data_IF_793882125405
#
_entry.id   IF_793882125405
#
_cell.length_a   1.000
_cell.length_b   1.000
_cell.length_c   1.000
_cell.angle_alpha   90.00
_cell.angle_beta   90.00
_cell.angle_gamma   90.00
#
_symmetry.space_group_name_H-M   'P 1'
#
loop_
_entity.id
_entity.type
_entity.pdbx_description
1 polymer ?
#
# COMPACT_ATOMS: atom_id res chain seq x y z
N UNK A 1 -28.33 3.92 -1.98
CA UNK A 1 -26.73 4.41 -1.90
C UNK A 1 -26.49 3.97 -3.00
N UNK A 2 -25.23 4.75 -3.71
CA UNK A 2 -24.77 4.38 -5.32
C UNK A 2 -23.55 3.77 -5.11
N UNK A 3 -23.78 2.31 -5.89
CA UNK A 3 -22.71 1.29 -5.54
C UNK A 3 -21.47 2.38 -6.37
N UNK A 4 -20.04 2.37 -5.71
CA UNK A 4 -18.94 2.44 -5.90
C UNK A 4 -18.54 2.14 -7.24
N UNK A 5 -17.92 3.15 -8.67
CA UNK A 5 -17.69 3.10 -9.86
C UNK A 5 -16.40 3.54 -10.08
N UNK A 6 -15.78 2.27 -10.85
CA UNK A 6 -14.32 3.05 -11.03
C UNK A 6 -14.05 3.39 -13.03
N UNK A 7 -13.60 4.51 -13.53
CA UNK A 7 -13.43 4.71 -14.46
C UNK A 7 -12.24 4.89 -14.53
N UNK A 8 -11.54 4.57 -15.94
CA UNK A 8 -9.87 4.72 -15.85
C UNK A 8 -9.67 5.27 -17.17
N UNK A 9 -9.04 6.32 -17.15
CA UNK A 9 -8.37 6.96 -18.42
C UNK A 9 -7.35 6.94 -18.28
N UNK A 10 -6.44 7.72 -19.41
CA UNK A 10 -5.23 7.66 -19.53
C UNK A 10 -4.55 9.07 -20.05
N UNK A 11 -3.43 9.59 -19.74
CA UNK A 11 -3.00 11.14 -20.28
C UNK A 11 -1.56 10.79 -20.45
N UNK A 12 -1.52 10.78 -21.57
CA UNK A 12 0.64 10.49 -21.50
C UNK A 12 0.98 9.22 -21.04
N UNK A 13 1.96 9.46 -19.88
CA UNK A 13 2.10 8.13 -19.04
C UNK A 13 1.36 8.04 -18.27
N UNK A 14 0.50 8.54 -17.73
CA UNK A 14 -0.43 8.60 -16.75
C UNK A 14 -1.48 7.81 -16.28
N UNK A 15 -1.81 7.07 -15.63
CA UNK A 15 -2.74 6.60 -15.88
C UNK A 15 -3.84 6.70 -14.35
N UNK A 16 -5.23 6.85 -14.60
CA UNK A 16 -6.09 8.09 -13.83
C UNK A 16 -7.39 6.95 -13.65
N UNK A 17 -7.46 6.67 -12.01
CA UNK A 17 -8.69 6.11 -11.76
C UNK A 17 -9.54 7.65 -11.36
N UNK A 18 -10.80 7.42 -11.84
CA UNK A 18 -11.84 7.95 -11.38
C UNK A 18 -12.53 7.39 -10.67
N UNK A 19 -12.69 7.51 -9.09
CA UNK A 19 -14.09 6.64 -8.22
C UNK A 19 -15.40 7.98 -8.17
N UNK A 20 -16.21 7.09 -8.46
CA UNK A 20 -17.60 8.12 -8.36
C UNK A 20 -18.29 7.15 -7.60
N UNK A 21 -19.12 7.84 -6.13
CA UNK A 21 -20.37 6.97 -5.52
C UNK A 21 -19.59 7.23 -4.11
N UNK A 22 -20.50 5.47 -3.25
CA UNK A 22 -20.01 5.21 -2.01
C UNK A 22 -18.89 4.42 -1.76
N UNK A 23 -18.42 4.45 -1.20
CA UNK A 23 -17.06 3.77 -1.05
C UNK A 23 -17.48 3.03 0.19
N UNK A 24 -18.18 2.16 0.29
CA UNK A 24 -18.77 0.89 1.32
C UNK A 24 -17.53 -0.18 1.30
N UNK A 25 -17.86 -1.08 2.21
CA UNK A 25 -16.96 -2.00 2.29
C UNK A 25 -16.54 -2.70 1.32
N UNK A 26 -17.00 -3.60 0.53
CA UNK A 26 -17.40 -4.73 0.26
C UNK A 26 -16.60 -4.19 -1.35
N UNK A 27 -17.33 -2.68 -1.70
CA UNK A 27 -17.08 -1.78 -2.91
C UNK A 27 -15.90 -1.72 -3.39
N UNK A 28 -15.06 -0.77 -2.23
CA UNK A 28 -13.56 -0.61 -1.87
C UNK A 28 -12.81 -2.39 -2.03
N UNK A 29 -12.95 -3.39 -1.47
CA UNK A 29 -11.99 -4.17 -1.57
C UNK A 29 -11.97 -4.90 -3.36
N UNK A 30 -13.49 -4.60 -3.94
CA UNK A 30 -13.23 -5.67 -5.30
C UNK A 30 -12.51 -4.41 -6.39
N UNK A 31 -12.81 -3.32 -5.87
CA UNK A 31 -11.94 -1.87 -6.79
C UNK A 31 -10.54 -1.75 -6.51
N UNK A 32 -10.41 -1.99 -5.44
CA UNK A 32 -8.59 -1.71 -4.80
C UNK A 32 -7.76 -3.22 -5.43
N UNK A 33 -8.83 -4.12 -5.77
CA UNK A 33 -8.23 -5.87 -6.35
C UNK A 33 -8.33 -5.23 -8.17
N UNK A 34 -9.25 -4.85 -8.11
CA UNK A 34 -9.49 -4.13 -10.28
C UNK A 34 -7.84 -3.50 -10.31
N UNK A 35 -7.84 -2.22 -9.61
CA UNK A 35 -6.90 -1.45 -9.50
C UNK A 35 -5.31 -2.29 -9.91
N UNK A 36 -5.14 -2.62 -8.94
CA UNK A 36 -3.64 -3.70 -7.98
C UNK A 36 -3.52 -4.53 -9.89
N UNK A 37 -4.60 -5.31 -10.04
CA UNK A 37 -4.48 -6.41 -11.14
C UNK A 37 -4.09 -5.29 -12.37
N UNK A 38 -4.95 -4.15 -12.57
CA UNK A 38 -4.45 -3.69 -13.79
C UNK A 38 -3.00 -2.93 -13.65
N UNK A 39 -2.53 -2.26 -12.80
CA UNK A 39 -1.18 -1.81 -12.43
C UNK A 39 -0.42 -2.78 -12.97
N UNK A 40 -0.36 -4.01 -12.48
CA UNK A 40 0.89 -5.44 -12.82
C UNK A 40 0.38 -5.96 -14.11
N UNK A 41 -0.81 -5.90 -14.91
CA UNK A 41 -0.73 -6.38 -16.38
C UNK A 41 0.01 -4.86 -16.76
N UNK A 42 -0.30 -3.83 -16.92
CA UNK A 42 0.58 -2.50 -18.02
C UNK A 42 1.55 -2.15 -17.75
N UNK A 43 2.06 -2.75 -16.28
CA UNK A 43 3.28 -2.01 -15.58
C UNK A 43 3.11 -0.75 -15.53
N UNK A 44 2.06 -0.57 -15.23
CA UNK A 44 2.11 1.58 -14.97
C UNK A 44 2.74 1.43 -13.30
N UNK A 45 3.60 3.05 -14.66
CA UNK A 45 4.61 3.34 -13.14
C UNK A 45 4.16 4.80 -12.72
N UNK A 46 2.96 5.36 -13.20
CA UNK A 46 2.11 6.59 -12.72
C UNK A 46 1.10 6.85 -13.03
N UNK A 47 0.17 6.72 -11.52
CA UNK A 47 -0.78 6.32 -11.16
C UNK A 47 -1.47 7.66 -10.64
N UNK A 48 -2.59 8.16 -10.70
CA UNK A 48 -3.47 9.30 -9.71
C UNK A 48 -4.88 8.29 -9.64
N UNK A 49 -5.10 8.57 -8.36
CA UNK A 49 -6.59 8.09 -7.80
C UNK A 49 -7.12 8.79 -7.43
N UNK A 50 -8.36 9.21 -8.38
CA UNK A 50 -8.93 10.46 -8.36
C UNK A 50 -10.35 10.32 -7.63
N UNK A 51 -10.21 11.10 -6.20
CA UNK A 51 -10.82 10.47 -5.08
C UNK A 51 -12.45 11.80 -4.49
N UNK A 52 -11.94 12.91 -5.42
CA UNK A 52 -13.18 14.23 -5.68
C UNK A 52 -14.69 13.95 -5.52
N UNK A 53 -14.86 12.61 -6.28
CA UNK A 53 -16.39 12.00 -6.01
C UNK A 53 -16.88 10.92 -5.02
N UNK A 54 -15.86 11.17 -3.88
CA UNK A 54 -15.76 10.16 -2.80
C UNK A 54 -15.98 10.69 -1.61
N UNK A 55 -17.03 10.65 -0.75
CA UNK A 55 -17.30 11.44 0.22
C UNK A 55 -16.25 11.05 1.69
N UNK A 56 -16.51 9.80 1.81
CA UNK A 56 -16.05 9.04 2.46
C UNK A 56 -14.91 7.51 1.99
N UNK A 57 -14.05 7.65 2.98
CA UNK A 57 -13.89 6.11 2.84
C UNK A 57 -13.30 5.50 3.92
N UNK A 58 -13.87 4.05 4.58
CA UNK A 58 -13.52 3.85 5.68
C UNK A 58 -11.55 2.99 5.92
N UNK A 59 -11.26 3.28 7.23
CA UNK A 59 -9.96 3.22 7.51
C UNK A 59 -9.91 1.68 6.70
N UNK A 60 -10.08 0.78 6.50
CA UNK A 60 -10.03 -0.40 5.99
C UNK A 60 -9.56 -0.44 4.49
N UNK A 61 -10.97 0.30 3.76
CA UNK A 61 -10.76 0.93 2.28
C UNK A 61 -9.64 1.67 1.61
N UNK A 62 -9.54 2.70 2.54
CA UNK A 62 -7.90 3.75 2.65
C UNK A 62 -6.70 3.00 2.53
N UNK A 63 -6.36 1.67 3.77
CA UNK A 63 -5.48 0.71 3.34
C UNK A 63 -5.37 0.48 1.96
N UNK A 64 -6.29 -0.41 1.75
CA UNK A 64 -6.67 -0.92 0.47
C UNK A 64 -6.25 -0.06 -0.88
N UNK A 65 -6.33 0.90 -0.81
CA UNK A 65 -6.53 2.09 -1.81
C UNK A 65 -4.24 2.08 -1.83
N UNK A 66 -4.18 2.58 -0.47
CA UNK A 66 -2.56 2.76 -0.39
C UNK A 66 -1.97 1.56 -0.66
N UNK A 67 -2.65 0.42 -0.53
CA UNK A 67 -2.03 -1.14 -0.79
C UNK A 67 -1.29 -1.19 -2.31
N UNK A 68 -2.90 -0.90 -2.91
CA UNK A 68 -2.39 -0.73 -4.44
C UNK A 68 -1.42 -0.15 -5.09
N UNK A 69 -1.18 1.44 -4.36
CA UNK A 69 -0.21 2.41 -4.58
C UNK A 69 1.15 2.19 -4.58
N UNK A 70 1.32 0.79 -3.76
CA UNK A 70 2.85 0.60 -3.48
C UNK A 70 3.70 0.23 -4.62
N UNK A 71 2.99 -0.33 -5.72
CA UNK A 71 3.82 -0.87 -6.85
C UNK A 71 4.29 -0.10 -7.79
N UNK A 72 3.53 1.43 -8.17
CA UNK A 72 4.12 2.72 -9.25
C UNK A 72 4.65 3.31 -8.70
N UNK A 73 6.12 3.55 -9.86
CA UNK A 73 6.88 4.12 -9.41
C UNK A 73 7.13 5.73 -8.01
N UNK A 74 5.57 6.14 -9.11
CA UNK A 74 4.93 7.40 -8.05
C UNK A 74 3.45 7.27 -8.53
N UNK A 75 2.56 7.41 -7.41
CA UNK A 75 1.28 7.40 -7.33
C UNK A 75 1.03 8.83 -6.82
N UNK A 76 -0.35 9.34 -6.86
CA UNK A 76 -1.17 10.09 -6.53
C UNK A 76 -2.38 10.03 -5.68
N UNK A 77 -2.96 10.84 -4.70
CA UNK A 77 -4.03 10.24 -4.38
C UNK A 77 -4.59 11.71 -4.18
N UNK A 78 -5.57 11.97 -5.21
CA UNK A 78 -6.07 13.24 -5.57
C UNK A 78 -7.58 13.93 -5.03
N UNK A 79 -7.49 15.08 -4.56
CA UNK A 79 -9.25 15.20 -4.55
C UNK A 79 -10.00 14.93 -3.05
N UNK A 80 -8.88 14.11 -2.25
CA UNK A 80 -9.11 13.62 -0.68
C UNK A 80 -10.33 14.60 0.18
N UNK A 81 -11.03 14.20 0.20
CA UNK A 81 -11.88 15.21 1.35
C UNK A 81 -10.95 15.20 2.43
N UNK A 82 -11.62 16.14 3.13
CA UNK A 82 -11.46 16.77 4.96
C UNK A 82 -10.76 15.66 5.93
N UNK A 83 -11.94 15.24 5.57
CA UNK A 83 -12.36 13.31 6.85
C UNK A 83 -11.60 12.81 6.45
N UNK A 84 -11.21 12.41 5.31
CA UNK A 84 -10.07 11.29 4.68
C UNK A 84 -8.97 12.11 5.24
N UNK A 85 -8.54 12.97 4.82
CA UNK A 85 -6.95 13.59 5.18
C UNK A 85 -6.90 13.62 6.48
N UNK A 86 -7.30 13.98 7.53
CA UNK A 86 -7.28 13.59 9.08
C UNK A 86 -7.13 11.59 9.29
N UNK A 87 -7.70 11.11 8.39
CA UNK A 87 -7.55 9.47 8.39
C UNK A 87 -5.57 9.52 8.11
N UNK A 88 -5.31 9.93 7.27
CA UNK A 88 -4.00 10.08 6.66
C UNK A 88 -2.82 10.53 6.82
N UNK A 89 -3.68 12.08 7.91
CA UNK A 89 -2.31 12.50 8.93
C UNK A 89 -1.81 11.65 9.85
N UNK A 90 -2.55 10.11 10.53
CA UNK A 90 -2.35 9.70 11.32
C UNK A 90 -1.35 8.34 10.65
N UNK A 91 -1.18 8.66 9.23
CA UNK A 91 -0.62 7.06 8.54
C UNK A 91 0.47 7.51 7.89
N UNK A 92 1.58 6.58 8.24
CA UNK A 92 2.75 6.78 7.17
C UNK A 92 2.01 6.67 5.80
N UNK A 93 2.56 7.45 5.13
CA UNK A 93 2.21 7.16 3.56
C UNK A 93 3.71 6.48 2.97
N UNK A 94 3.28 5.63 1.55
CA UNK A 94 4.28 4.90 0.85
C UNK A 94 5.08 6.16 0.38
N UNK A 95 6.29 5.98 0.22
CA UNK A 95 7.06 6.71 -0.45
C UNK A 95 7.17 7.73 -1.58
N UNK A 96 5.92 6.53 -2.45
CA UNK A 96 5.97 6.90 -3.91
C UNK A 96 4.33 7.20 -3.78
N UNK A 97 3.73 7.69 -2.96
CA UNK A 97 2.58 8.06 -2.64
C UNK A 97 2.27 9.33 -2.10
N UNK A 98 1.89 10.71 -2.86
CA UNK A 98 1.85 11.91 -3.03
C UNK A 98 -0.02 12.13 -2.51
N UNK A 99 -0.10 12.88 -1.77
CA UNK A 99 -1.69 13.73 -2.00
C UNK A 99 -1.15 15.10 -2.41
N UNK A 100 -2.32 15.16 -3.36
CA UNK A 100 -2.19 16.43 -4.01
C UNK A 100 -3.74 17.02 -3.85
N UNK A 101 -3.68 18.65 -3.49
CA UNK A 101 -5.30 18.66 -3.51
C UNK A 101 -5.54 19.85 -4.82
N UNK A 102 -4.90 20.18 -5.58
CA UNK A 102 -5.42 20.83 -6.65
C UNK A 102 -3.90 19.96 -7.96
N UNK A 103 -4.68 20.13 -9.21
CA UNK A 103 -4.43 20.22 -10.19
C UNK A 103 -2.96 20.36 -10.69
N UNK A 104 -2.58 22.14 -10.45
CA UNK A 104 -1.44 22.49 -10.38
C UNK A 104 -0.29 21.44 -9.60
N UNK A 105 -0.69 21.12 -8.17
CA UNK A 105 -0.16 20.38 -7.55
C UNK A 105 0.93 18.74 -8.31
N UNK A 106 -0.54 18.41 -8.77
CA UNK A 106 -0.15 16.78 -9.51
C UNK A 106 0.16 17.05 -11.01
N UNK A 107 0.24 18.53 -11.32
CA UNK A 107 0.94 18.74 -12.49
C UNK A 107 2.50 19.22 -12.01
N UNK A 108 2.84 19.68 -10.89
CA UNK A 108 4.21 19.83 -10.64
C UNK A 108 5.02 18.38 -10.56
N UNK A 109 4.00 17.48 -9.84
CA UNK A 109 4.64 16.39 -10.12
C UNK A 109 4.78 15.39 -11.17
N UNK A 110 3.83 15.57 -12.02
CA UNK A 110 3.57 14.62 -13.25
C UNK A 110 4.26 15.21 -14.53
N UNK A 111 4.30 16.58 -14.48
CA UNK A 111 4.47 17.40 -15.67
C UNK A 111 3.00 18.24 -15.73
N UNK A 112 3.21 19.67 -17.03
CA UNK A 112 2.36 20.10 -17.13
C UNK A 112 1.39 19.75 -17.96
N UNK A 113 1.58 19.03 -18.84
CA UNK A 113 0.92 18.05 -19.79
C UNK A 113 -0.22 17.34 -19.41
N UNK A 114 -0.91 17.51 -18.14
CA UNK A 114 -1.88 16.89 -17.61
C UNK A 114 -3.27 17.83 -17.24
N UNK A 115 -2.76 19.47 -17.69
CA UNK A 115 -3.37 20.89 -17.48
C UNK A 115 -3.80 21.19 -18.68
N UNK A 116 -3.14 20.58 -19.61
CA UNK A 116 -3.31 20.79 -21.09
C UNK A 116 -4.69 20.21 -21.60
N UNK A 117 -5.81 20.72 -22.15
CA UNK A 117 -6.85 20.29 -22.51
C UNK A 117 -6.91 19.44 -23.90
N UNK A 118 -5.97 19.70 -24.61
CA UNK A 118 -5.18 19.69 -25.94
C UNK A 118 -4.46 18.66 -26.16
N UNK A 119 -5.17 17.72 -26.69
CA UNK A 119 -4.70 15.81 -26.82
C UNK A 119 -3.04 15.65 -27.47
N UNK A 120 -2.57 16.55 -27.93
CA UNK A 120 -1.28 16.84 -29.44
C UNK A 120 0.30 16.75 -28.91
N UNK A 121 0.62 16.28 -27.51
CA UNK A 121 1.76 17.43 -27.74
C UNK A 121 2.98 16.88 -26.83
N UNK A 122 3.20 15.41 -26.85
CA UNK A 122 4.33 14.73 -26.13
C UNK A 122 4.19 13.18 -26.88
N UNK A 123 5.24 13.22 -27.64
CA UNK A 123 5.87 11.86 -28.78
C UNK A 123 6.35 11.18 -27.40
N UNK A 124 6.26 9.65 -27.18
CA UNK A 124 6.07 8.95 -26.21
C UNK A 124 7.88 8.95 -25.84
N UNK A 125 8.77 9.41 -25.29
CA UNK A 125 10.19 9.60 -25.28
C UNK A 125 10.26 7.98 -24.96
N UNK A 126 10.35 6.78 -25.70
CA UNK A 126 11.33 5.83 -25.54
C UNK A 126 12.13 5.65 -24.76
N UNK A 127 11.73 5.54 -23.32
CA UNK A 127 12.41 5.26 -21.87
C UNK A 127 13.53 4.18 -22.08
N UNK A 128 14.95 4.00 -22.74
CA UNK A 128 15.08 2.65 -22.62
C UNK A 128 15.09 1.98 -21.84
N UNK A 129 14.40 0.59 -22.11
CA UNK A 129 14.16 -0.61 -21.28
C UNK A 129 15.76 -1.10 -20.42
N UNK A 130 16.06 -0.63 -19.34
CA UNK A 130 17.66 -0.83 -18.73
C UNK A 130 17.04 -2.78 -18.98
N UNK A 131 18.43 -2.83 -19.20
CA UNK A 131 18.97 -3.96 -19.41
C UNK A 131 18.47 -5.32 -18.39
N UNK A 132 17.73 -6.52 -18.61
CA UNK A 132 16.99 -7.28 -18.16
C UNK A 132 17.98 -7.96 -17.07
N UNK A 133 19.40 -7.95 -17.77
CA UNK A 133 20.30 -8.96 -17.40
C UNK A 133 21.27 -8.59 -16.22
N UNK A 134 21.14 -7.76 -15.50
CA UNK A 134 22.15 -7.12 -14.24
C UNK A 134 21.49 -7.37 -13.37
N UNK A 135 20.69 -8.51 -13.01
CA UNK A 135 20.59 -9.72 -12.11
C UNK A 135 21.42 -10.03 -11.79
N UNK A 136 22.77 -9.39 -11.05
CA UNK A 136 23.52 -10.61 -10.05
C UNK A 136 22.81 -11.71 -9.35
N UNK A 137 22.98 -12.70 -9.55
CA UNK A 137 22.68 -14.12 -9.15
C UNK A 137 23.14 -13.99 -7.84
N UNK A 138 22.41 -13.47 -7.17
CA UNK A 138 22.42 -13.54 -5.75
C UNK A 138 21.90 -15.28 -5.18
N UNK A 139 22.93 -15.73 -4.86
CA UNK A 139 22.41 -17.01 -3.75
C UNK A 139 21.36 -17.03 -2.92
N UNK A 140 20.03 -17.62 -3.55
CA UNK A 140 18.86 -17.31 -2.75
C UNK A 140 19.12 -18.42 -1.50
N UNK A 141 20.04 -17.65 -0.01
CA UNK A 141 19.62 -18.28 1.13
C UNK A 141 18.62 -18.56 1.38
N UNK A 142 17.40 -18.80 0.85
CA UNK A 142 15.94 -18.73 1.27
C UNK A 142 15.64 -20.40 1.25
N UNK A 143 14.70 -20.36 2.76
CA UNK A 143 14.35 -21.84 2.68
C UNK A 143 13.06 -21.75 1.69
N UNK A 144 12.13 -21.00 1.60
CA UNK A 144 11.31 -20.91 1.07
C UNK A 144 10.74 -19.71 0.05
N UNK A 145 10.14 -19.81 -0.88
CA UNK A 145 9.81 -18.95 -1.58
C UNK A 145 8.95 -17.39 -0.91
N UNK A 146 9.33 -16.24 -1.25
CA UNK A 146 8.20 -15.36 -0.89
C UNK A 146 7.78 -14.71 -2.55
N UNK A 147 6.41 -14.15 -1.77
CA UNK A 147 5.16 -13.24 -3.15
C UNK A 147 5.29 -11.47 -2.33
N UNK A 148 5.75 -11.00 -3.26
CA UNK A 148 5.23 -9.61 -2.97
C UNK A 148 3.51 -9.61 -3.18
N UNK A 149 3.21 -8.84 -2.52
CA UNK A 149 1.93 -8.62 -1.76
C UNK A 149 1.89 -7.27 -1.57
N UNK A 150 0.55 -6.49 -1.12
CA UNK A 150 0.34 -5.52 -0.65
C UNK A 150 -1.24 -5.83 -0.50
N UNK A 151 -0.94 -6.42 1.10
CA UNK A 151 -2.50 -6.65 1.81
C UNK A 151 -2.34 -5.94 3.11
N UNK A 152 -3.57 -5.26 3.45
CA UNK A 152 -3.74 -4.40 4.34
C UNK A 152 -4.09 -5.20 5.80
N UNK A 153 -3.05 -5.75 6.83
CA UNK A 153 -3.11 -6.28 7.94
C UNK A 153 -3.24 -5.36 9.28
N UNK A 154 -3.90 -5.93 10.22
CA UNK A 154 -3.46 -5.58 11.82
C UNK A 154 -3.04 -6.65 12.82
N UNK A 155 -1.78 -5.96 13.13
CA UNK A 155 -0.76 -6.09 13.92
C UNK A 155 -0.82 -6.03 15.80
N UNK A 156 -1.53 -6.84 16.20
CA UNK A 156 -1.62 -6.94 17.89
C UNK A 156 0.09 -7.33 18.10
N UNK A 157 0.60 -6.41 19.08
CA UNK A 157 2.33 -6.46 19.26
C UNK A 157 1.67 -7.10 21.13
N UNK A 158 2.42 -7.64 21.49
CA UNK A 158 2.26 -8.02 22.52
C UNK A 158 3.78 -7.76 23.75
N UNK A 159 4.28 -6.48 23.99
CA UNK A 159 5.77 -5.98 24.50
C UNK A 159 5.79 -6.63 26.06
N UNK A 160 7.14 -7.64 26.31
CA UNK A 160 7.43 -7.84 27.61
C UNK A 160 7.16 -7.11 29.19
N UNK A 161 6.81 -6.19 28.75
CA UNK A 161 6.19 -4.81 29.89
C UNK A 161 6.00 -3.98 29.23
N UNK A 162 4.41 -3.30 29.81
CA UNK A 162 3.49 -2.98 29.54
C UNK A 162 2.34 -3.70 29.27
N UNK A 163 1.88 -3.10 28.13
CA UNK A 163 0.15 -3.13 27.61
C UNK A 163 0.00 -3.42 26.17
N UNK A 164 -0.26 -4.64 25.86
CA UNK A 164 -0.68 -5.15 24.38
C UNK A 164 -1.11 -3.68 23.40
N UNK A 165 -0.37 -3.46 22.20
CA UNK A 165 -1.51 -2.45 21.22
C UNK A 165 -1.72 -2.67 19.79
N UNK A 166 -2.12 -2.64 19.15
CA UNK A 166 -3.25 -2.82 17.72
C UNK A 166 -2.51 -2.01 17.04
N UNK A 167 -1.87 -2.06 15.69
CA UNK A 167 -1.11 -1.42 14.30
C UNK A 167 -1.71 -1.58 13.20
N UNK A 168 -2.14 -0.98 12.57
CA UNK A 168 -2.00 -0.77 10.64
C UNK A 168 -1.17 -1.06 10.13
N UNK A 169 -1.38 -2.17 9.64
CA UNK A 169 -0.29 -1.98 8.24
C UNK A 169 0.07 -2.43 7.00
N UNK A 170 0.82 -2.75 6.08
CA UNK A 170 0.78 -3.18 4.97
C UNK A 170 1.86 -4.21 4.64
N UNK A 171 1.36 -5.47 4.58
CA UNK A 171 2.32 -6.56 4.31
C UNK A 171 2.54 -6.08 2.92
N UNK A 172 4.29 -6.53 2.48
CA UNK A 172 4.71 -6.30 1.80
C UNK A 172 5.35 -7.07 0.61
N UNK A 173 5.56 -8.23 1.82
CA UNK A 173 6.60 -9.84 1.12
C UNK A 173 5.42 -10.32 2.56
N UNK A 174 5.33 -12.02 1.61
CA UNK A 174 5.04 -12.90 2.76
C UNK A 174 5.11 -14.32 2.21
N UNK A 175 5.60 -15.16 2.82
CA UNK A 175 5.85 -16.46 2.50
C UNK A 175 5.76 -17.87 3.90
N UNK A 176 5.72 -18.65 3.27
CA UNK A 176 5.35 -19.84 4.52
C UNK A 176 6.20 -19.38 6.11
N UNK A 177 6.83 -18.64 6.16
CA UNK A 177 7.90 -18.83 7.26
C UNK A 177 7.33 -16.95 8.07
N UNK A 178 6.92 -16.37 7.50
CA UNK A 178 7.02 -15.23 8.15
C UNK A 178 6.32 -13.68 7.05
N UNK A 179 6.48 -13.06 7.26
CA UNK A 179 5.50 -11.75 6.72
C UNK A 179 6.97 -10.38 7.08
N UNK A 180 6.78 -9.27 6.03
CA UNK A 180 7.49 -7.67 5.72
C UNK A 180 6.53 -7.27 5.72
N UNK A 181 5.68 -6.30 7.48
CA UNK A 181 4.79 -5.20 6.94
C UNK A 181 5.76 -3.87 7.26
N UNK A 182 5.03 -2.86 6.62
CA UNK A 182 5.38 -1.48 6.26
C UNK A 182 4.21 -0.70 6.92
N UNK A 183 4.48 0.93 7.23
CA UNK A 183 3.70 1.64 6.53
C UNK A 183 2.70 1.61 8.10
N UNK A 184 3.35 1.25 8.89
CA UNK A 184 2.23 1.20 10.27
C UNK A 184 1.94 3.11 10.70
N UNK A 185 1.12 2.87 11.76
CA UNK A 185 0.52 4.41 12.10
C UNK A 185 1.46 5.01 12.88
N UNK A 186 1.50 6.15 13.21
CA UNK A 186 2.38 7.20 13.98
C UNK A 186 2.51 6.94 15.85
N UNK A 187 1.37 6.39 16.27
CA UNK A 187 1.33 6.14 17.33
C UNK A 187 2.27 4.74 17.43
N UNK A 188 1.62 3.80 17.02
CA UNK A 188 2.55 2.63 16.92
C UNK A 188 4.08 2.82 16.86
N UNK A 189 3.91 3.21 15.57
CA UNK A 189 5.57 3.69 15.52
C UNK A 189 6.83 4.14 16.17
N UNK A 190 5.75 5.26 17.27
CA UNK A 190 6.68 5.30 18.16
C UNK A 190 6.33 4.55 19.56
N UNK A 191 6.05 3.41 19.86
CA UNK A 191 5.57 2.42 20.66
C UNK A 191 6.82 1.17 20.09
N UNK A 192 6.75 1.24 18.65
CA UNK A 192 7.79 0.05 18.04
C UNK A 192 9.13 0.32 18.25
N UNK A 193 9.27 1.91 18.29
CA UNK A 193 10.69 2.24 17.95
C UNK A 193 11.19 1.98 19.80
N UNK A 194 10.44 2.27 20.40
CA UNK A 194 10.75 2.33 21.84
C UNK A 194 10.60 0.74 22.84
N UNK A 195 10.12 0.07 22.14
CA UNK A 195 10.27 -1.45 22.19
C UNK A 195 11.68 -2.05 22.24
N UNK A 196 11.87 -2.35 23.90
CA UNK A 196 13.28 -3.51 23.78
C UNK A 196 13.18 -4.10 24.98
N UNK A 197 13.64 -5.20 24.90
CA UNK A 197 14.13 -6.33 23.89
C UNK A 197 12.83 -6.38 22.70
N UNK A 198 13.18 -5.92 21.29
CA UNK A 198 11.91 -6.16 20.65
C UNK A 198 11.80 -7.66 19.74
N UNK A 199 13.10 -8.56 19.26
CA UNK A 199 13.29 -10.09 18.85
C UNK A 199 12.61 -10.69 20.12
N UNK A 200 11.79 -11.71 19.30
CA UNK A 200 10.69 -12.52 19.76
C UNK A 200 9.35 -12.25 20.50
N UNK A 201 9.51 -10.82 19.91
CA UNK A 201 8.21 -10.39 21.03
C UNK A 201 6.93 -10.69 19.93
N UNK A 202 5.87 -11.22 21.07
CA UNK A 202 5.14 -12.13 20.59
C UNK A 202 3.89 -11.19 19.55
N UNK A 203 3.34 -11.49 18.68
CA UNK A 203 2.62 -10.65 17.80
C UNK A 203 1.50 -11.47 17.17
N UNK A 204 0.18 -11.12 17.20
CA UNK A 204 -0.96 -11.72 16.53
C UNK A 204 -1.15 -10.63 15.10
N UNK A 205 -1.52 -11.57 14.36
CA UNK A 205 -1.88 -10.93 12.52
C UNK A 205 -3.15 -11.17 12.37
N UNK A 206 -3.56 -10.23 11.44
CA UNK A 206 -4.70 -10.29 10.98
C UNK A 206 -4.71 -10.00 9.33
N UNK A 207 -4.75 -11.10 8.59
CA UNK A 207 -4.94 -10.91 6.99
C UNK A 207 -6.18 -10.76 6.93
N UNK A 208 -6.51 -9.30 5.93
CA UNK A 208 -8.06 -9.12 5.18
C UNK A 208 -8.31 -9.94 4.30
N UNK A 209 -9.24 -10.38 4.05
CA UNK A 209 -10.00 -10.61 2.82
C UNK A 209 -9.44 -10.16 1.82
N UNK A 210 -8.75 -10.46 0.28
CA UNK A 210 -8.13 -9.62 -0.56
C UNK A 210 -8.20 -10.87 -2.22
N UNK A 211 -7.68 -10.57 -2.98
CA UNK A 211 -7.94 -10.77 -4.32
C UNK A 211 -7.06 -12.68 -4.08
N UNK A 212 -6.01 -12.30 -3.56
CA UNK A 212 -5.23 -13.51 -3.16
C UNK A 212 -5.40 -14.48 -1.78
N UNK A 213 -5.91 -13.70 -0.94
CA UNK A 213 -6.44 -14.48 0.25
C UNK A 213 -7.82 -14.13 0.53
N UNK A 214 -8.75 -15.14 -0.22
CA UNK A 214 -9.94 -14.66 -0.09
C UNK A 214 -11.09 -14.81 1.49
N UNK A 215 -9.99 -15.62 2.02
CA UNK A 215 -10.53 -15.27 3.56
C UNK A 215 -9.99 -14.51 4.74
N UNK A 216 -10.59 -14.07 5.71
CA UNK A 216 -9.74 -13.63 6.60
C UNK A 216 -8.65 -14.61 7.40
N UNK A 217 -7.66 -14.31 7.74
CA UNK A 217 -6.32 -15.26 8.41
C UNK A 217 -5.92 -14.31 9.67
N UNK A 218 -6.16 -15.48 10.44
CA UNK A 218 -5.62 -15.04 12.05
C UNK A 218 -4.52 -15.74 12.17
N UNK A 219 -3.04 -15.51 13.00
CA UNK A 219 -1.60 -15.58 12.18
C UNK A 219 -1.52 -15.38 13.48
N UNK A 220 -0.07 -16.26 14.10
CA UNK A 220 0.63 -15.63 15.51
C UNK A 220 1.80 -16.50 14.96
N UNK A 221 3.00 -15.36 15.58
CA UNK A 221 4.23 -14.74 15.28
C UNK A 221 5.11 -14.25 16.62
N UNK A 222 6.56 -13.95 16.03
CA UNK A 222 7.26 -13.34 16.67
C UNK A 222 8.01 -12.31 15.83
N UNK A 223 7.97 -10.84 16.18
CA UNK A 223 8.55 -9.77 16.03
C UNK A 223 10.51 -10.15 15.60
N UNK A 224 11.17 -10.47 14.47
CA UNK A 224 12.41 -10.46 14.33
C UNK A 224 13.67 -9.65 14.14
N UNK A 225 13.06 -8.79 13.15
CA UNK A 225 13.52 -7.53 12.75
C UNK A 225 12.49 -5.99 12.74
N UNK A 226 13.26 -5.04 13.04
CA UNK A 226 12.16 -4.08 12.78
C UNK A 226 13.38 -3.20 12.32
N UNK A 227 13.08 -2.34 10.85
CA UNK A 227 13.83 -1.10 10.60
C UNK A 227 13.43 0.40 10.27
N UNK A 228 14.17 0.75 10.19
CA UNK A 228 13.70 2.53 10.31
C UNK A 228 13.98 3.03 9.48
N UNK A 229 13.49 3.46 8.35
CA UNK A 229 14.18 4.19 7.44
C UNK A 229 13.36 5.70 7.29
N UNK A 230 14.32 6.80 7.18
CA UNK A 230 13.71 8.37 6.99
C UNK A 230 12.20 8.48 7.36
N UNK A 231 11.57 7.44 6.67
CA UNK A 231 9.96 8.33 6.89
C UNK A 231 8.92 6.65 6.50
N UNK A 232 9.67 5.81 6.93
CA UNK A 232 9.30 4.24 6.77
C UNK A 232 9.53 3.29 7.90
N UNK A 233 8.61 2.87 8.54
CA UNK A 233 8.91 1.90 9.99
C UNK A 233 8.59 0.47 8.90
N UNK A 234 9.43 -0.87 9.02
CA UNK A 234 8.86 -1.92 8.95
C UNK A 234 9.31 -3.06 9.75
N UNK A 235 8.50 -3.96 9.60
CA UNK A 235 8.50 -4.83 10.98
C UNK A 235 8.68 -6.68 10.03
N UNK A 236 9.23 -7.67 10.37
CA UNK A 236 9.43 -8.72 10.17
C UNK A 236 9.09 -9.28 11.10
N UNK A 237 8.07 -10.49 11.05
CA UNK A 237 7.51 -11.13 11.64
C UNK A 237 7.49 -12.64 11.09
N UNK A 238 8.38 -13.83 12.06
CA UNK A 238 8.11 -14.68 11.57
C UNK A 238 6.60 -15.67 11.85
N UNK A 239 6.46 -16.53 11.77
CA UNK A 239 4.97 -17.13 12.06
C UNK A 239 5.47 -18.49 13.34
N UNK A 240 4.75 -18.57 14.09
CA UNK A 240 4.58 -19.84 14.81
C UNK A 240 4.70 -21.06 13.89
N UNK A 241 5.04 -21.89 14.03
CA UNK A 241 5.23 -23.44 13.62
C UNK A 241 3.99 -23.90 12.79
N UNK A 242 3.11 -23.73 13.67
CA UNK A 242 1.25 -23.84 12.66
C UNK A 242 0.72 -23.14 12.37
N UNK A 243 1.33 -22.17 12.20
CA UNK A 243 0.70 -21.01 11.02
C UNK A 243 0.11 -21.57 9.80
N UNK A 244 -0.94 -22.36 9.20
CA UNK A 244 -0.64 -22.59 7.74
C UNK A 244 -2.08 -21.65 7.27
N UNK A 245 -1.14 -20.68 6.03
CA UNK A 245 -1.56 -20.01 5.15
C UNK A 245 -1.94 -21.02 4.31
#
# INVERSE_FOLDING_TARGET
MSKLKISTREIGSVCIFDFIGDAGQDGLQEVAGKIQRNIRRHRLQRVILNLQMVPSVEPLGLRRLLAACIRPQRSILFGVSQALETDLENTYLPRNVKICRTEKEVAEDFGPFLLARDKELFPAQNGQAGDPNSIGVQLERRRSKRMHVALPIDVKIFPQAGESFLTKAIATNIGEGGLYAEYLDLEAAKKIEKLEPFQGVRAEIIIFPSANFPEEYHLEGKINRKEFRKKQIGIAIEFAVNARL
#
